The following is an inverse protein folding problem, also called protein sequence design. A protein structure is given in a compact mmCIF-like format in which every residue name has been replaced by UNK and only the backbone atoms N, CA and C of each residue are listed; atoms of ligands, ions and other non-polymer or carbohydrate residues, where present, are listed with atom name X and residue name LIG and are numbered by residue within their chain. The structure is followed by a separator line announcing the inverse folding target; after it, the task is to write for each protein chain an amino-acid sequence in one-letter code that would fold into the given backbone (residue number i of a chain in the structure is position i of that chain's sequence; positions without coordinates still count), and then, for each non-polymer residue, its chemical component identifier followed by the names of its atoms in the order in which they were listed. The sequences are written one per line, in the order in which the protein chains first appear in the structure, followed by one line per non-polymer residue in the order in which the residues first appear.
data_IF_195558127637
#
_entry.id   IF_195558127637
#
_cell.length_a   1.000
_cell.length_b   1.000
_cell.length_c   1.000
_cell.angle_alpha   90.00
_cell.angle_beta   90.00
_cell.angle_gamma   90.00
#
_symmetry.space_group_name_H-M   'P 1'
#
loop_
_entity.id
_entity.type
_entity.pdbx_description
1 polymer ?
#
# COMPACT_ATOMS: atom_id res chain seq x y z
N UNK A 1 11.57 -5.85 -14.83
CA UNK A 1 10.22 -5.31 -14.20
C UNK A 1 8.92 -5.75 -14.85
N UNK A 2 8.39 -7.15 -14.24
CA UNK A 2 6.91 -7.46 -15.08
C UNK A 2 6.21 -6.32 -15.39
N UNK A 3 5.31 -6.78 -15.74
CA UNK A 3 3.70 -5.45 -15.74
C UNK A 3 3.26 -5.29 -14.60
N UNK A 4 3.00 -4.75 -13.80
CA UNK A 4 2.10 -4.24 -12.27
C UNK A 4 0.78 -4.57 -13.05
N UNK A 5 0.04 -5.62 -13.33
CA UNK A 5 -1.44 -6.08 -13.44
C UNK A 5 -1.83 -6.62 -12.30
N UNK A 6 -2.34 -5.63 -11.21
CA UNK A 6 -3.25 -5.83 -9.82
C UNK A 6 -4.18 -4.76 -10.34
N UNK A 7 -5.45 -5.67 -9.48
CA UNK A 7 -6.38 -4.27 -9.22
C UNK A 7 -6.52 -3.38 -7.89
N UNK A 8 -7.91 -3.21 -7.78
CA UNK A 8 -8.20 -2.39 -6.07
C UNK A 8 -8.16 -3.40 -5.18
N UNK A 9 -8.93 -4.32 -5.84
CA UNK A 9 -9.18 -5.37 -4.77
C UNK A 9 -7.95 -6.23 -4.24
N UNK A 10 -7.35 -6.91 -5.50
CA UNK A 10 -5.57 -7.32 -4.93
C UNK A 10 -5.22 -6.94 -4.14
N UNK A 11 -4.95 -5.19 -4.73
CA UNK A 11 -4.15 -4.13 -3.93
C UNK A 11 -4.52 -4.39 -2.29
N UNK A 12 -5.78 -4.06 -1.83
CA UNK A 12 -6.74 -3.81 -0.72
C UNK A 12 -6.55 -5.17 0.10
N UNK A 13 -6.37 -6.24 -0.55
CA UNK A 13 -6.18 -7.80 0.16
C UNK A 13 -4.95 -7.82 0.09
N UNK A 14 -3.73 -7.61 -0.56
CA UNK A 14 -2.30 -7.61 -0.32
C UNK A 14 -1.97 -7.13 1.23
N UNK A 15 -2.69 -5.77 0.81
CA UNK A 15 -1.93 -4.62 2.26
C UNK A 15 -2.47 -5.02 3.09
N UNK A 16 -4.11 -5.76 3.36
CA UNK A 16 -4.52 -6.27 4.53
C UNK A 16 -3.95 -7.52 5.12
N UNK A 17 -3.36 -8.09 4.53
CA UNK A 17 -2.10 -9.29 4.82
C UNK A 17 -1.14 -9.09 5.35
N UNK A 18 -0.34 -8.04 4.94
CA UNK A 18 0.61 -7.40 5.70
C UNK A 18 0.59 -6.83 6.83
N UNK A 19 -1.03 -6.64 7.04
CA UNK A 19 -1.16 -5.88 8.09
C UNK A 19 -1.70 -4.51 8.19
N UNK A 20 -1.59 -4.00 7.12
CA UNK A 20 -2.06 -2.55 6.91
C UNK A 20 -3.43 -2.61 7.25
N UNK A 21 -3.81 -1.53 8.17
CA UNK A 21 -5.42 -1.05 8.68
C UNK A 21 -6.22 0.34 7.90
N UNK A 22 -6.97 0.24 7.29
CA UNK A 22 -8.04 1.43 6.81
C UNK A 22 -7.76 1.99 8.06
N UNK A 23 -7.76 3.95 7.46
CA UNK A 23 -7.80 4.42 8.89
C UNK A 23 -9.18 5.63 7.61
N UNK A 24 -9.41 5.64 7.20
CA UNK A 24 -10.41 6.65 6.76
C UNK A 24 -11.31 6.86 7.74
N UNK A 25 -11.38 8.63 8.13
CA UNK A 25 -12.32 9.40 9.12
C UNK A 25 -13.91 10.10 7.73
N UNK A 26 -13.60 9.70 6.60
CA UNK A 26 -14.54 10.37 5.80
C UNK A 26 -15.06 9.44 4.87
N UNK A 27 -15.93 9.42 4.09
CA UNK A 27 -16.30 9.04 2.34
C UNK A 27 -15.74 9.56 1.63
N UNK A 28 -14.17 9.88 1.30
CA UNK A 28 -13.85 10.38 -0.05
C UNK A 28 -13.28 9.03 -0.69
N UNK A 29 -13.00 9.49 -2.36
CA UNK A 29 -12.76 9.21 -3.07
C UNK A 29 -11.07 7.82 -3.05
N UNK A 30 -10.48 8.30 -2.13
CA UNK A 30 -9.37 7.15 -1.95
C UNK A 30 -9.33 6.94 -0.17
N UNK A 31 -9.29 5.63 -0.09
CA UNK A 31 -8.28 4.63 0.94
C UNK A 31 -7.30 4.89 1.75
N UNK A 32 -6.95 5.26 2.79
CA UNK A 32 -5.81 5.85 3.45
C UNK A 32 -5.46 4.20 4.28
N UNK A 33 -4.32 3.34 3.77
CA UNK A 33 -4.04 2.43 4.17
C UNK A 33 -2.89 2.69 5.09
N UNK A 34 -2.78 2.36 6.53
CA UNK A 34 -1.81 2.73 7.49
C UNK A 34 -0.88 1.82 7.73
N UNK A 35 0.28 1.26 7.70
CA UNK A 35 1.04 0.15 8.03
C UNK A 35 0.62 -0.26 9.65
N UNK A 36 1.18 -1.76 9.53
CA UNK A 36 1.41 -2.11 11.15
C UNK A 36 2.15 -1.52 12.12
N UNK A 37 1.76 -1.95 13.27
CA UNK A 37 2.86 -1.06 14.39
C UNK A 37 4.07 -1.62 14.08
N UNK A 38 4.21 -2.73 14.02
CA UNK A 38 5.60 -3.19 13.83
C UNK A 38 6.04 -2.28 12.59
N UNK A 39 5.60 -2.35 11.38
CA UNK A 39 6.44 -1.43 10.25
C UNK A 39 6.23 -0.25 10.51
N UNK A 40 5.20 0.10 11.32
CA UNK A 40 5.35 1.95 11.99
C UNK A 40 6.15 1.84 12.51
N UNK A 41 6.53 1.57 13.59
CA UNK A 41 7.87 1.83 14.65
C UNK A 41 9.42 2.02 13.97
N UNK A 42 9.28 1.15 12.54
CA UNK A 42 10.84 0.95 11.91
C UNK A 42 10.48 2.21 11.32
N UNK A 43 9.36 3.69 11.44
CA UNK A 43 9.45 4.89 10.08
C UNK A 43 10.17 5.79 11.19
N UNK A 44 11.35 5.58 11.04
CA UNK A 44 12.39 7.15 11.34
C UNK A 44 12.08 8.42 10.84
N UNK A 45 11.97 8.77 9.79
CA UNK A 45 12.00 9.80 9.06
C UNK A 45 10.74 10.78 8.35
N UNK A 46 11.34 10.60 7.13
CA UNK A 46 10.26 10.97 5.49
C UNK A 46 9.06 10.10 5.30
N UNK A 47 9.44 8.92 5.85
CA UNK A 47 8.85 7.95 5.03
C UNK A 47 7.79 8.17 4.70
N UNK A 48 7.01 7.49 3.68
CA UNK A 48 5.04 7.81 3.99
C UNK A 48 4.80 6.89 5.49
N UNK A 49 3.60 7.53 5.69
CA UNK A 49 3.11 6.87 6.65
C UNK A 49 1.50 6.40 6.44
N UNK A 50 1.54 6.42 5.28
CA UNK A 50 0.13 5.84 4.94
C UNK A 50 0.32 5.64 3.28
N UNK A 51 -0.69 5.00 2.69
CA UNK A 51 -0.55 4.55 1.04
C UNK A 51 -1.98 4.70 1.19
N UNK A 52 -2.14 5.77 -0.76
CA UNK A 52 -3.74 6.17 -0.78
C UNK A 52 -3.95 5.18 -1.75
N UNK A 53 -5.03 4.37 -1.70
CA UNK A 53 -5.42 3.66 -2.72
C UNK A 53 -6.70 4.08 -3.35
N UNK A 54 -6.86 4.51 -4.37
CA UNK A 54 -8.33 5.37 -5.11
C UNK A 54 -9.27 4.17 -5.23
N UNK A 55 -10.50 4.53 -4.82
CA UNK A 55 -11.83 4.28 -5.05
C UNK A 55 -12.22 4.15 -6.41
N UNK A 56 -11.28 3.48 -7.86
CA UNK A 56 -11.73 3.60 -8.92
C UNK A 56 -11.77 1.80 -9.36
N UNK A 57 -12.80 1.79 -10.21
CA UNK A 57 -12.74 0.28 -10.95
C UNK A 57 -11.05 -0.75 -11.54
N UNK A 58 -10.24 1.01 -12.56
CA UNK A 58 -9.04 0.73 -12.98
C UNK A 58 -8.10 1.13 -11.94
N UNK A 59 -7.11 0.70 -11.85
CA UNK A 59 -6.04 1.14 -11.12
C UNK A 59 -4.72 1.41 -12.15
N UNK A 60 -5.18 3.09 -12.30
CA UNK A 60 -3.40 2.94 -12.95
C UNK A 60 -2.51 3.93 -12.40
N UNK A 61 -2.52 3.79 -11.03
CA UNK A 61 -1.70 4.45 -10.24
C UNK A 61 -0.87 3.17 -9.50
N UNK A 62 -0.92 1.91 -9.79
CA UNK A 62 -0.06 0.68 -9.35
C UNK A 62 1.31 0.95 -9.09
N UNK A 63 2.30 1.58 -10.03
CA UNK A 63 3.49 2.13 -10.06
C UNK A 63 3.99 2.78 -8.75
N UNK A 64 2.95 4.19 -8.46
CA UNK A 64 3.31 4.78 -7.54
C UNK A 64 3.27 4.34 -6.31
N UNK A 65 2.20 3.42 -6.34
CA UNK A 65 1.77 2.32 -4.85
C UNK A 65 3.11 1.65 -4.43
N UNK A 66 3.56 0.96 -5.36
CA UNK A 66 4.75 -0.15 -5.34
C UNK A 66 5.69 0.97 -5.07
N UNK A 67 6.36 2.43 -5.70
CA UNK A 67 7.02 3.39 -5.07
C UNK A 67 6.80 3.51 -3.71
N UNK A 68 5.43 3.74 -3.37
CA UNK A 68 5.41 4.46 -2.07
C UNK A 68 5.64 2.94 -0.65
N UNK A 69 5.46 2.07 -1.28
CA UNK A 69 5.39 0.72 -0.32
C UNK A 69 7.42 1.03 -0.20
N UNK A 70 8.09 0.94 -1.47
CA UNK A 70 9.59 0.60 -1.46
C UNK A 70 9.87 1.90 -0.63
N UNK A 71 9.59 3.03 -0.61
CA UNK A 71 10.08 4.06 0.25
C UNK A 71 9.69 3.86 1.90
N UNK A 72 8.62 3.35 1.82
CA UNK A 72 7.90 2.78 3.17
C UNK A 72 9.25 1.85 4.31
N UNK A 73 9.09 0.71 3.61
CA UNK A 73 9.94 -0.37 3.93
C UNK A 73 10.90 -1.33 3.27
N UNK A 74 10.96 -0.14 2.07
CA UNK A 74 12.31 -0.84 1.07
C UNK A 74 11.34 -1.92 0.44
N UNK A 75 12.50 -2.60 -0.75
CA UNK A 75 12.35 -3.59 -1.19
C UNK A 75 11.97 -4.99 -0.68
N UNK A 76 11.74 -5.22 0.60
CA UNK A 76 11.55 -6.45 1.19
C UNK A 76 9.93 -6.16 1.41
N UNK A 77 9.74 -5.06 2.08
CA UNK A 77 8.15 -4.81 1.80
C UNK A 77 7.43 -4.94 0.82
N UNK A 78 7.93 -5.07 -0.72
CA UNK A 78 7.41 -4.36 -2.17
C UNK A 78 7.38 -6.31 -2.22
N UNK A 79 8.40 -6.90 -1.84
CA UNK A 79 8.55 -8.61 -1.95
C UNK A 79 7.67 -8.97 -1.62
N UNK A 80 6.82 -8.90 -0.30
CA UNK A 80 6.05 -9.48 0.46
C UNK A 80 4.88 -9.01 -0.42
N UNK A 81 4.16 -8.01 -0.44
CA UNK A 81 3.33 -7.06 -1.38
C UNK A 81 3.34 -7.81 -2.40
N UNK A 82 4.23 -7.96 -3.35
CA UNK A 82 4.09 -8.89 -4.57
C UNK A 82 3.50 -10.45 -4.05
N UNK A 83 3.67 -11.29 -3.39
CA UNK A 83 4.03 -12.66 -2.89
C UNK A 83 2.53 -12.41 -2.26
N UNK A 84 1.74 -11.36 -2.13
CA UNK A 84 0.20 -11.25 -1.34
C UNK A 84 -0.71 -10.75 -2.31
N UNK A 85 -0.66 -10.19 -3.57
CA UNK A 85 -1.59 -9.70 -5.08
C UNK A 85 -2.31 -11.22 -5.46
#
# INVERSE_FOLDING_TARGET
MGELNFNTKQCIRALKRLGFYIGNKRSGRHDKFYPSKEIADLLTGVQPRFIMIPRHRDLHCQSEIVSELRKMGGDSLVEKFNENL
#
